data_IF_426071103499
#
_entry.id   IF_426071103499
#
_cell.length_a   1.000
_cell.length_b   1.000
_cell.length_c   1.000
_cell.angle_alpha   90.00
_cell.angle_beta   90.00
_cell.angle_gamma   90.00
#
_symmetry.space_group_name_H-M   'P 1'
#
loop_
_entity.id
_entity.type
_entity.pdbx_description
1 polymer ?
#
# COMPACT_ATOMS: atom_id res chain seq x y z
N UNK A 1 23.22 32.54 47.03
CA UNK A 1 23.41 31.14 47.76
C UNK A 1 22.69 30.45 46.76
N UNK A 2 23.43 29.03 47.19
CA UNK A 2 22.58 27.44 46.82
C UNK A 2 22.68 27.61 45.22
N UNK A 3 23.58 26.57 44.49
CA UNK A 3 24.49 25.24 44.69
C UNK A 3 23.35 23.95 44.22
N UNK A 4 23.33 23.36 43.43
CA UNK A 4 23.22 21.96 43.28
C UNK A 4 22.27 21.54 42.20
N UNK A 5 23.68 21.61 41.14
CA UNK A 5 24.69 20.19 40.52
C UNK A 5 24.00 18.68 41.19
N UNK A 6 22.98 18.05 39.55
CA UNK A 6 23.40 16.98 39.75
C UNK A 6 23.73 16.76 38.15
N UNK A 7 25.29 16.23 38.06
CA UNK A 7 25.78 15.65 36.91
C UNK A 7 25.98 14.03 37.70
N UNK A 8 24.91 13.43 36.01
CA UNK A 8 25.11 11.92 35.87
C UNK A 8 25.92 11.33 34.86
N UNK A 9 27.12 11.39 34.56
CA UNK A 9 27.81 11.05 33.80
C UNK A 9 27.09 9.16 33.71
N UNK A 10 26.81 8.71 32.63
CA UNK A 10 27.04 7.06 32.73
C UNK A 10 28.43 6.92 31.52
N UNK A 11 29.26 6.55 32.21
CA UNK A 11 30.41 5.82 31.65
C UNK A 11 30.47 4.55 30.47
N UNK A 12 30.41 4.72 29.40
CA UNK A 12 31.11 3.53 28.66
C UNK A 12 31.32 2.20 28.79
N UNK A 13 31.87 0.96 27.86
CA UNK A 13 31.95 -0.03 27.51
C UNK A 13 30.89 -1.50 27.47
N UNK A 14 31.24 -2.51 26.58
CA UNK A 14 32.01 -2.57 25.67
C UNK A 14 31.26 -3.81 24.84
N UNK A 15 32.31 -3.97 23.41
CA UNK A 15 32.37 -5.15 22.39
C UNK A 15 31.79 -5.95 22.51
N UNK A 16 30.85 -6.90 21.75
CA UNK A 16 31.06 -7.97 21.66
C UNK A 16 30.17 -8.18 19.97
N UNK A 17 31.13 -8.64 19.59
CA UNK A 17 31.41 -9.73 18.58
C UNK A 17 30.36 -10.86 18.49
N UNK A 18 30.06 -11.46 17.85
CA UNK A 18 29.33 -12.65 17.46
C UNK A 18 29.91 -13.24 16.32
N UNK A 19 30.68 -13.70 15.97
CA UNK A 19 30.49 -14.54 14.89
C UNK A 19 30.00 -16.09 14.56
N UNK A 20 30.23 -16.67 13.84
CA UNK A 20 29.86 -17.96 12.92
C UNK A 20 28.70 -18.52 12.12
N UNK A 21 28.45 -18.39 11.05
CA UNK A 21 28.76 -19.36 10.43
C UNK A 21 27.17 -20.10 10.35
N UNK A 22 27.01 -20.28 8.40
CA UNK A 22 27.19 -21.95 8.47
C UNK A 22 27.26 -22.05 6.93
N UNK A 23 27.61 -22.83 5.91
CA UNK A 23 27.67 -23.18 4.41
C UNK A 23 25.98 -23.86 4.29
N UNK A 24 25.82 -23.93 3.07
CA UNK A 24 25.25 -25.33 2.40
C UNK A 24 24.61 -25.08 1.54
N UNK A 25 24.44 -25.38 0.30
CA UNK A 25 23.61 -26.30 -0.88
C UNK A 25 22.73 -25.62 -1.42
N UNK A 26 23.08 -25.26 -2.29
CA UNK A 26 22.02 -24.83 -4.16
C UNK A 26 22.42 -26.49 -4.89
N UNK A 27 21.18 -27.09 -4.89
CA UNK A 27 21.16 -28.73 -5.60
C UNK A 27 20.50 -28.04 -6.94
N UNK A 28 21.46 -28.17 -8.31
CA UNK A 28 21.24 -28.49 -9.57
C UNK A 28 20.14 -28.77 -10.36
N UNK A 29 18.89 -28.91 -10.98
CA UNK A 29 18.33 -29.93 -11.72
C UNK A 29 18.07 -29.55 -12.96
N UNK A 30 18.59 -29.99 -14.10
CA UNK A 30 18.30 -29.49 -15.26
C UNK A 30 17.51 -30.08 -16.27
N UNK A 31 16.80 -29.11 -16.99
CA UNK A 31 15.78 -29.89 -18.77
C UNK A 31 15.85 -31.53 -18.61
N UNK A 32 14.27 -31.48 -19.09
CA UNK A 32 14.30 -32.36 -20.76
C UNK A 32 12.89 -31.99 -21.37
N UNK A 33 13.08 -31.57 -22.85
CA UNK A 33 11.74 -31.52 -23.75
C UNK A 33 11.37 -33.34 -23.77
N UNK A 34 9.83 -33.86 -24.44
CA UNK A 34 9.50 -34.10 -25.32
C UNK A 34 7.87 -34.37 -25.52
N UNK A 35 7.66 -34.17 -26.62
CA UNK A 35 6.25 -35.07 -27.49
C UNK A 35 5.04 -35.36 -27.34
N UNK A 36 4.10 -34.95 -28.12
CA UNK A 36 2.86 -34.98 -28.29
C UNK A 36 2.20 -36.23 -28.36
N UNK A 37 0.71 -36.86 -28.05
CA UNK A 37 0.48 -37.73 -28.42
C UNK A 37 -1.38 -37.78 -28.66
N UNK A 38 -1.95 -37.54 -28.94
CA UNK A 38 -3.59 -37.73 -29.89
C UNK A 38 -3.65 -39.29 -29.56
N UNK A 39 -4.99 -39.21 -28.90
CA UNK A 39 -5.90 -40.02 -29.04
C UNK A 39 -7.09 -39.23 -28.72
N UNK A 40 -8.55 -39.46 -29.80
CA UNK A 40 -9.00 -40.61 -29.97
C UNK A 40 -10.56 -41.33 -29.97
N UNK A 41 -11.61 -40.63 -30.74
CA UNK A 41 -12.72 -40.56 -30.39
C UNK A 41 -13.63 -41.88 -29.58
N UNK A 42 -14.22 -42.00 -28.59
CA UNK A 42 -14.98 -42.84 -28.31
C UNK A 42 -16.50 -42.01 -27.98
N UNK A 43 -17.08 -42.37 -28.80
CA UNK A 43 -18.90 -42.59 -28.52
C UNK A 43 -19.39 -43.73 -27.52
N UNK A 44 -20.03 -43.30 -26.59
CA UNK A 44 -21.32 -44.40 -26.46
C UNK A 44 -20.75 -44.59 -24.79
N UNK A 45 -21.69 -43.87 -23.93
CA UNK A 45 -22.53 -44.94 -23.22
C UNK A 45 -23.22 -43.54 -22.24
N UNK A 46 -24.96 -43.93 -22.52
CA UNK A 46 -25.81 -42.99 -21.46
C UNK A 46 -25.35 -43.40 -20.19
N UNK A 47 -24.78 -43.12 -19.34
CA UNK A 47 -24.54 -43.25 -17.52
C UNK A 47 -26.02 -42.02 -17.17
N UNK A 48 -27.11 -42.75 -16.83
CA UNK A 48 -28.20 -42.56 -15.97
C UNK A 48 -27.46 -42.46 -14.52
N UNK A 49 -26.83 -41.01 -14.63
CA UNK A 49 -26.41 -40.46 -12.82
C UNK A 49 -27.07 -39.67 -12.76
N UNK A 50 -27.60 -40.10 -11.46
CA UNK A 50 -28.55 -38.93 -10.63
C UNK A 50 -27.00 -37.73 -10.24
N UNK A 51 -27.54 -36.83 -10.46
CA UNK A 51 -26.90 -35.22 -10.64
C UNK A 51 -27.29 -35.04 -9.12
N UNK A 52 -26.27 -34.99 -7.94
CA UNK A 52 -26.18 -34.78 -6.84
C UNK A 52 -25.83 -33.42 -7.62
N UNK A 53 -26.65 -31.98 -7.54
CA UNK A 53 -26.55 -31.02 -7.87
C UNK A 53 -25.30 -30.69 -6.44
N UNK A 54 -24.10 -30.14 -7.42
CA UNK A 54 -23.58 -29.46 -6.08
C UNK A 54 -23.90 -28.22 -5.44
N UNK A 55 -24.29 -28.33 -4.24
CA UNK A 55 -24.47 -27.27 -3.57
C UNK A 55 -23.68 -26.40 -3.90
N UNK A 56 -23.74 -25.25 -5.09
CA UNK A 56 -22.46 -24.04 -4.96
C UNK A 56 -23.35 -23.73 -3.89
N UNK A 57 -22.31 -23.57 -2.39
CA UNK A 57 -22.69 -22.69 -1.34
C UNK A 57 -21.86 -21.44 -2.31
N UNK A 58 -22.82 -20.29 -2.35
CA UNK A 58 -22.21 -18.87 -2.39
C UNK A 58 -21.03 -18.63 -1.51
N UNK A 59 -20.18 -18.94 -1.36
CA UNK A 59 -19.21 -17.86 0.05
C UNK A 59 -19.07 -16.43 0.29
N UNK A 60 -20.04 -16.76 1.69
CA UNK A 60 -20.41 -15.45 1.71
C UNK A 60 -19.71 -14.21 2.84
N UNK A 61 -18.54 -14.14 1.79
CA UNK A 61 -17.77 -13.47 2.32
C UNK A 61 -17.33 -12.04 1.28
N UNK A 62 -18.19 -12.01 0.77
CA UNK A 62 -18.33 -11.01 -0.21
C UNK A 62 -18.58 -9.44 0.84
N UNK A 63 -17.31 -8.83 0.97
CA UNK A 63 -17.36 -7.71 2.11
C UNK A 63 -18.20 -6.49 1.60
N UNK A 64 -19.68 -6.05 1.32
CA UNK A 64 -20.21 -5.43 1.99
C UNK A 64 -19.61 -3.80 1.51
N UNK A 65 -19.57 -3.28 0.41
CA UNK A 65 -19.38 -1.48 0.33
C UNK A 65 -19.75 -0.90 1.63
N UNK A 66 -19.40 -0.55 2.72
CA UNK A 66 -20.50 0.16 3.47
C UNK A 66 -20.69 1.78 2.48
N UNK A 67 -21.95 2.11 3.05
CA UNK A 67 -22.33 3.45 2.32
C UNK A 67 -21.31 4.40 2.77
N UNK A 68 -21.37 5.91 2.12
CA UNK A 68 -20.78 6.77 1.89
C UNK A 68 -21.36 7.85 3.48
N UNK A 69 -20.46 7.91 4.57
CA UNK A 69 -21.28 8.41 5.95
C UNK A 69 -20.02 9.09 6.19
N UNK A 70 -20.71 10.56 7.25
CA UNK A 70 -19.15 11.11 7.79
C UNK A 70 -18.12 10.36 8.32
N UNK A 71 -18.07 9.32 8.72
CA UNK A 71 -16.99 8.45 9.67
C UNK A 71 -16.23 7.64 7.99
N UNK A 72 -16.83 7.50 6.89
CA UNK A 72 -15.83 7.10 5.83
C UNK A 72 -15.02 8.25 5.14
N UNK A 73 -16.28 9.37 4.92
CA UNK A 73 -15.39 10.47 4.64
C UNK A 73 -14.24 10.61 5.45
N UNK A 74 -14.04 10.75 7.25
CA UNK A 74 -13.10 11.02 7.86
C UNK A 74 -12.17 10.15 7.52
N UNK A 75 -12.13 9.10 7.12
CA UNK A 75 -11.23 7.94 6.69
C UNK A 75 -10.47 8.31 5.69
N UNK A 76 -10.97 8.50 4.82
CA UNK A 76 -10.52 9.08 3.57
C UNK A 76 -9.40 10.19 3.60
N UNK A 77 -10.06 11.24 4.13
CA UNK A 77 -9.48 12.32 4.67
C UNK A 77 -8.20 12.27 5.80
N UNK A 78 -8.05 11.37 6.95
CA UNK A 78 -6.84 11.32 7.76
C UNK A 78 -5.98 10.56 6.69
N UNK A 79 -6.50 9.63 5.31
CA UNK A 79 -5.31 8.85 4.67
C UNK A 79 -4.65 9.93 3.97
N UNK A 80 -5.60 10.58 3.48
CA UNK A 80 -5.27 11.69 2.67
C UNK A 80 -4.29 13.03 2.76
N UNK A 81 -4.03 13.32 4.21
CA UNK A 81 -3.47 14.19 5.24
C UNK A 81 -2.28 13.79 5.64
N UNK A 82 -2.11 12.31 5.76
CA UNK A 82 -1.02 11.63 6.32
C UNK A 82 -0.25 11.09 4.64
N UNK A 83 -1.01 10.93 4.00
CA UNK A 83 0.06 10.60 2.46
C UNK A 83 0.75 11.97 2.44
N UNK A 84 -0.20 13.10 2.19
CA UNK A 84 0.46 14.15 1.98
C UNK A 84 1.27 15.03 2.86
N UNK A 85 1.07 15.04 3.79
CA UNK A 85 2.55 14.85 4.92
C UNK A 85 3.58 13.57 4.72
N UNK A 86 3.40 12.98 4.40
CA UNK A 86 4.49 12.06 3.66
C UNK A 86 4.78 12.60 1.77
N UNK A 87 4.01 13.24 1.12
CA UNK A 87 4.53 13.45 -0.35
C UNK A 87 5.36 14.57 0.59
N UNK A 88 5.03 15.63 0.83
CA UNK A 88 5.54 17.07 1.14
C UNK A 88 6.90 17.00 2.16
N UNK A 89 8.09 16.11 1.34
CA UNK A 89 9.28 15.78 2.05
C UNK A 89 10.44 15.98 0.86
N UNK A 90 10.71 17.20 0.46
CA UNK A 90 11.73 17.36 -0.32
C UNK A 90 13.34 16.88 0.67
N UNK A 91 13.28 17.40 1.79
CA UNK A 91 14.56 17.27 2.61
C UNK A 91 15.29 15.75 3.10
N UNK A 92 14.09 14.52 2.21
CA UNK A 92 14.52 13.54 2.78
C UNK A 92 15.27 12.87 1.28
N UNK A 93 16.22 11.89 0.63
CA UNK A 93 16.87 11.99 0.02
C UNK A 93 15.39 10.59 -0.74
N UNK A 94 15.39 10.53 -2.04
CA UNK A 94 14.08 9.37 -2.59
C UNK A 94 14.04 8.14 -2.24
N UNK A 95 15.05 7.03 -1.84
CA UNK A 95 14.33 5.94 -1.27
C UNK A 95 13.72 5.64 0.48
N UNK A 96 14.45 6.87 0.72
CA UNK A 96 13.54 7.59 2.43
C UNK A 96 12.21 7.72 2.23
N UNK A 97 12.38 8.98 1.19
CA UNK A 97 10.84 9.64 0.93
C UNK A 97 9.96 8.75 0.58
N UNK A 98 10.18 8.10 -0.81
CA UNK A 98 9.14 6.65 -0.99
C UNK A 98 9.49 5.95 0.09
N UNK A 99 10.00 4.88 0.57
CA UNK A 99 9.85 4.53 1.51
C UNK A 99 8.35 4.92 3.05
N UNK A 100 8.48 5.86 3.43
CA UNK A 100 7.26 6.88 4.16
C UNK A 100 6.32 6.85 3.52
N UNK A 101 6.56 7.29 1.82
CA UNK A 101 5.15 7.43 0.85
C UNK A 101 4.20 6.43 0.61
N UNK A 102 4.86 5.09 0.35
CA UNK A 102 4.87 4.08 0.00
C UNK A 102 3.44 3.10 0.58
N UNK A 103 3.29 3.40 2.02
CA UNK A 103 2.46 2.31 2.70
C UNK A 103 1.03 2.96 2.54
N UNK A 104 0.92 4.26 1.96
CA UNK A 104 -0.38 4.70 1.53
C UNK A 104 -0.40 5.07 0.40
N UNK A 105 0.25 4.28 -0.78
CA UNK A 105 0.01 3.90 -2.22
C UNK A 105 -0.78 2.77 -2.51
N UNK A 106 -1.44 2.44 -3.86
CA UNK A 106 -2.03 1.49 -4.20
C UNK A 106 -0.60 0.61 -5.18
N UNK A 107 -0.81 -0.15 -5.36
CA UNK A 107 -0.03 -1.15 -6.03
C UNK A 107 0.47 0.01 -6.96
N UNK A 108 -0.76 0.12 -8.22
CA UNK A 108 0.33 1.46 -9.41
C UNK A 108 0.48 2.10 -9.46
N UNK A 109 0.50 3.21 -8.05
CA UNK A 109 0.81 4.74 -7.48
C UNK A 109 2.18 4.17 -7.45
N UNK A 110 2.41 2.81 -6.29
CA UNK A 110 3.95 3.16 -5.89
C UNK A 110 4.98 2.75 -7.01
N UNK A 111 4.45 1.55 -8.59
CA UNK A 111 4.99 1.29 -9.73
C UNK A 111 5.36 3.26 -10.63
N UNK A 112 4.47 3.52 -10.08
CA UNK A 112 4.59 4.91 -11.06
C UNK A 112 5.43 6.33 -9.36
N UNK A 113 5.60 5.85 -8.56
CA UNK A 113 6.01 6.77 -7.49
C UNK A 113 7.79 6.47 -6.95
N UNK A 114 7.93 5.51 -7.36
CA UNK A 114 9.14 4.50 -6.87
C UNK A 114 10.72 5.04 -7.62
N UNK A 115 10.17 5.76 -8.90
CA UNK A 115 11.21 6.65 -9.34
C UNK A 115 11.21 8.04 -9.65
N UNK A 116 10.27 9.02 -8.82
CA UNK A 116 9.99 9.78 -8.72
C UNK A 116 10.79 10.71 -8.05
N UNK A 117 11.75 12.06 -8.72
CA UNK A 117 12.55 12.50 -8.07
C UNK A 117 11.42 13.56 -6.75
N UNK A 118 11.69 13.44 -5.49
CA UNK A 118 11.25 14.09 -4.68
C UNK A 118 11.44 15.88 -4.53
N UNK A 119 12.90 15.69 -4.96
CA UNK A 119 13.80 17.07 -4.68
C UNK A 119 13.10 18.57 -5.79
N UNK A 120 12.15 18.00 -6.53
CA UNK A 120 10.84 19.07 -7.06
C UNK A 120 9.86 19.32 -6.54
N UNK A 121 9.39 18.89 -5.50
CA UNK A 121 8.75 18.61 -4.08
C UNK A 121 8.78 20.46 -3.88
N UNK A 122 7.68 21.30 -4.16
CA UNK A 122 7.54 22.73 -3.25
C UNK A 122 7.38 22.64 -1.77
N UNK A 123 6.36 21.84 -1.98
CA UNK A 123 5.38 21.48 -0.94
C UNK A 123 6.62 20.82 0.30
N UNK A 124 6.25 21.96 1.65
CA UNK A 124 6.91 21.03 2.91
C UNK A 124 6.12 21.22 4.11
N UNK A 125 5.20 21.73 4.04
CA UNK A 125 3.84 21.49 4.91
C UNK A 125 2.33 21.41 5.19
N UNK A 126 1.51 20.56 5.14
CA UNK A 126 0.12 20.64 5.02
C UNK A 126 -0.29 21.69 5.82
N UNK A 127 -1.44 22.84 5.10
CA UNK A 127 -2.06 23.69 5.70
C UNK A 127 -3.31 23.35 6.53
N UNK A 128 -4.14 22.80 5.74
CA UNK A 128 -5.46 22.59 5.58
C UNK A 128 -6.07 21.23 4.66
N UNK A 129 -6.93 20.59 5.07
CA UNK A 129 -7.53 18.89 4.46
C UNK A 129 -9.09 19.54 4.02
N UNK A 130 -9.18 19.90 2.97
CA UNK A 130 -10.67 19.88 2.25
C UNK A 130 -11.93 18.56 2.83
N UNK A 131 -12.95 18.83 2.71
CA UNK A 131 -14.00 18.03 2.97
C UNK A 131 -13.89 17.07 1.79
N UNK A 132 -13.93 15.84 2.02
CA UNK A 132 -13.89 14.85 1.02
C UNK A 132 -15.44 14.85 0.01
N UNK A 133 -14.61 14.66 -1.32
CA UNK A 133 -15.64 14.37 -2.26
C UNK A 133 -15.76 13.16 -2.88
N UNK A 134 -17.08 12.64 -2.31
CA UNK A 134 -17.49 11.17 -2.80
C UNK A 134 -17.19 10.96 -4.46
N UNK A 135 -16.80 9.93 -4.80
CA UNK A 135 -17.14 10.17 -6.06
C UNK A 135 -18.21 8.58 -6.82
N UNK A 136 -17.56 7.96 -7.57
CA UNK A 136 -18.65 7.33 -8.36
C UNK A 136 -19.11 5.98 -7.36
N UNK A 137 -18.44 6.02 -6.36
CA UNK A 137 -19.28 4.51 -5.67
C UNK A 137 -18.73 5.34 -4.33
N UNK A 138 -19.29 4.69 -2.82
CA UNK A 138 -18.27 5.05 -1.55
C UNK A 138 -16.89 4.53 -1.23
N UNK A 139 -16.81 3.84 -2.40
CA UNK A 139 -15.08 3.31 -2.26
C UNK A 139 -14.36 3.71 -3.14
N UNK A 140 -14.44 5.35 -3.57
CA UNK A 140 -13.96 6.31 -4.10
C UNK A 140 -14.20 7.94 -3.46
N UNK A 141 -13.50 8.23 -3.65
CA UNK A 141 -12.72 10.00 -3.12
C UNK A 141 -12.25 10.47 -3.48
N UNK A 142 -12.30 11.60 -3.70
CA UNK A 142 -10.98 13.12 -3.93
C UNK A 142 -11.48 13.79 -2.44
N UNK A 143 -9.60 13.73 -2.50
CA UNK A 143 -9.72 15.06 -1.04
C UNK A 143 -8.28 16.15 -1.24
N UNK A 144 -8.84 16.66 -1.49
CA UNK A 144 -7.93 18.28 -1.34
C UNK A 144 -7.45 18.60 -0.37
N UNK A 145 -5.87 18.63 -0.70
CA UNK A 145 -5.11 19.04 0.34
C UNK A 145 -4.07 20.52 0.50
N UNK A 146 -4.13 21.53 0.98
CA UNK A 146 -3.58 21.89 0.93
C UNK A 146 -2.42 22.73 1.67
N UNK A 147 -1.26 22.97 0.82
CA UNK A 147 0.27 22.82 1.25
C UNK A 147 0.90 24.85 1.21
N UNK A 148 1.88 24.31 2.13
CA UNK A 148 2.30 25.89 2.24
C UNK A 148 3.21 26.57 0.69
N UNK A 149 2.62 25.98 -0.80
CA UNK A 149 2.83 26.31 -1.45
C UNK A 149 1.85 26.20 -3.17
N UNK A 150 1.08 25.22 -2.65
CA UNK A 150 0.25 24.31 -3.72
C UNK A 150 -0.75 23.60 -3.47
N UNK A 151 -1.90 23.40 -3.71
CA UNK A 151 -2.81 22.90 -3.36
C UNK A 151 -2.81 20.91 -4.05
N UNK A 152 -3.22 20.02 -3.37
CA UNK A 152 -2.79 18.66 -4.31
C UNK A 152 -4.45 17.96 -4.00
N UNK A 153 -4.40 17.74 -4.90
CA UNK A 153 -5.95 16.63 -5.25
C UNK A 153 -5.53 15.30 -5.14
N UNK A 154 -5.68 14.88 -4.12
CA UNK A 154 -5.45 13.18 -3.67
C UNK A 154 -6.05 12.21 -4.33
N UNK A 155 -6.82 11.46 -5.09
CA UNK A 155 -7.38 10.27 -5.50
C UNK A 155 -7.44 8.61 -4.33
N UNK A 156 -8.34 8.60 -4.03
CA UNK A 156 -8.33 7.52 -2.89
C UNK A 156 -9.29 6.83 -3.44
N UNK A 157 -8.74 5.18 -3.53
CA UNK A 157 -9.99 4.00 -3.65
C UNK A 157 -10.02 3.28 -2.31
N UNK A 158 -11.03 2.74 -1.76
CA UNK A 158 -10.91 1.87 -0.52
C UNK A 158 -10.70 -0.26 -0.87
N UNK A 159 -9.57 -0.51 -1.01
CA UNK A 159 -9.44 -2.08 -1.03
C UNK A 159 -9.13 -2.66 0.10
N UNK A 160 -10.09 -3.77 -0.25
CA UNK A 160 -10.18 -4.29 1.15
C UNK A 160 -10.33 -3.78 2.88
N UNK A 161 -11.20 -2.58 2.34
CA UNK A 161 -11.44 -2.16 3.80
C UNK A 161 -10.83 -1.01 3.95
N UNK A 162 -9.91 -0.89 3.49
CA UNK A 162 -8.27 0.02 3.69
C UNK A 162 -8.24 1.55 2.19
N UNK A 163 -8.19 2.68 2.70
CA UNK A 163 -7.92 3.11 1.99
C UNK A 163 -6.35 3.58 1.58
N UNK A 164 -6.33 3.81 0.33
CA UNK A 164 -5.05 4.05 -0.68
C UNK A 164 -5.78 4.83 -1.34
N UNK A 165 -4.23 5.72 -1.93
CA UNK A 165 -3.79 6.62 -2.86
C UNK A 165 -3.94 6.34 -4.25
N UNK A 166 -4.31 6.06 -5.14
CA UNK A 166 -4.45 5.84 -6.38
C UNK A 166 -3.74 6.93 -7.19
N UNK A 167 -3.57 8.51 -7.02
CA UNK A 167 -3.37 9.51 -7.93
C UNK A 167 -3.40 10.64 -6.83
N UNK A 168 -1.93 11.05 -7.19
CA UNK A 168 -2.02 12.58 -6.87
C UNK A 168 -1.65 13.42 -7.46
N UNK A 169 -2.11 14.84 -7.60
CA UNK A 169 -2.13 15.74 -8.75
C UNK A 169 -2.47 17.36 -8.08
N UNK A 170 -1.63 18.19 -9.10
CA UNK A 170 -2.46 19.65 -8.68
C UNK A 170 -3.68 19.78 -8.69
N UNK A 171 -4.38 20.45 -7.67
CA UNK A 171 -5.83 20.69 -7.40
C UNK A 171 -6.06 22.09 -8.73
N UNK A 172 -7.24 21.78 -9.40
CA UNK A 172 -7.87 22.66 -10.26
C UNK A 172 -8.46 24.08 -9.88
#
# INVERSE_FOLDING_TARGET
MNQGMHRTTHHARDRSRRRAATTGIALVLASALLAGCTPAETEGTPGEGNGIMHDIHASPEQSAIEDWSPRIAQEASDVATNAATAYARPDLNQPQWFTGLRPYLSADAQRTFQNVSNLNITATTVTSTEEPVKGRSAAIATVTVNTNTDSLDFLLSRADGEWVVEKITSAK
#
